data_IF_804998359948
#
_entry.id   IF_804998359948
#
_cell.length_a   1.000
_cell.length_b   1.000
_cell.length_c   1.000
_cell.angle_alpha   90.00
_cell.angle_beta   90.00
_cell.angle_gamma   90.00
#
_symmetry.space_group_name_H-M   'P 1'
#
loop_
_entity.id
_entity.type
_entity.pdbx_description
1 polymer ?
#
# COMPACT_ATOMS: atom_id res chain seq x y z
N UNK A 1 14.07 3.76 -4.54
CA UNK A 1 14.25 3.96 -3.00
C UNK A 1 14.66 2.87 -1.96
N UNK A 2 15.99 2.61 -1.61
CA UNK A 2 16.27 1.33 -0.80
C UNK A 2 15.06 1.21 0.24
N UNK A 3 15.16 2.58 0.89
CA UNK A 3 14.24 2.28 1.84
C UNK A 3 12.33 1.58 1.70
N UNK A 4 11.45 2.32 0.34
CA UNK A 4 10.63 2.12 0.11
C UNK A 4 10.58 0.42 -0.55
N UNK A 5 11.75 -0.26 -1.07
CA UNK A 5 12.32 -1.34 -1.43
C UNK A 5 12.09 -2.18 -0.22
N UNK A 6 12.63 -2.18 0.90
CA UNK A 6 12.71 -2.83 1.87
C UNK A 6 11.26 -2.71 2.63
N UNK A 7 10.57 -1.74 3.13
CA UNK A 7 8.94 -1.83 3.48
C UNK A 7 8.47 -2.36 2.46
N UNK A 8 8.34 -2.66 0.99
CA UNK A 8 7.25 -3.44 0.36
C UNK A 8 8.04 -5.02 0.53
N UNK A 9 9.21 -5.25 0.31
CA UNK A 9 9.59 -6.45 0.81
C UNK A 9 9.36 -6.85 1.81
N UNK A 10 9.16 -6.31 3.27
CA UNK A 10 8.97 -6.71 4.61
C UNK A 10 7.67 -7.05 4.86
N UNK A 11 6.92 -5.95 4.21
CA UNK A 11 5.30 -6.07 4.26
C UNK A 11 4.66 -7.14 3.25
N UNK A 12 5.34 -7.45 1.93
CA UNK A 12 5.04 -8.82 1.03
C UNK A 12 5.72 -10.01 1.89
N UNK A 13 6.54 -10.13 2.48
CA UNK A 13 6.77 -11.39 3.40
C UNK A 13 5.91 -10.91 4.50
N UNK A 14 5.71 -10.30 5.20
CA UNK A 14 4.71 -10.69 6.22
C UNK A 14 3.70 -11.05 6.05
N UNK A 15 3.28 -10.77 4.97
CA UNK A 15 1.22 -10.91 4.76
C UNK A 15 1.45 -12.52 3.82
N UNK A 16 2.48 -13.05 3.65
CA UNK A 16 2.52 -14.34 3.61
C UNK A 16 2.54 -15.22 5.19
N UNK A 17 3.50 -14.59 5.90
CA UNK A 17 3.39 -15.55 7.27
C UNK A 17 1.77 -15.69 8.28
N UNK A 18 1.90 -15.81 9.56
CA UNK A 18 1.01 -16.23 10.33
C UNK A 18 1.05 -15.51 11.47
N UNK A 19 0.80 -14.90 12.11
CA UNK A 19 0.88 -14.52 13.19
C UNK A 19 0.28 -15.52 14.75
N UNK A 20 0.65 -15.11 16.43
CA UNK A 20 0.06 -15.69 17.41
C UNK A 20 -1.49 -15.85 17.53
N UNK A 21 -2.40 -15.47 17.14
CA UNK A 21 -3.84 -15.25 16.69
C UNK A 21 -3.98 -16.09 15.51
N UNK A 22 -3.29 -16.64 14.79
CA UNK A 22 -3.03 -17.87 13.51
C UNK A 22 -4.25 -16.92 12.65
N UNK A 23 -4.16 -15.72 12.64
CA UNK A 23 -3.99 -14.29 11.56
C UNK A 23 -3.26 -14.52 10.40
N UNK A 24 -3.06 -14.21 8.97
CA UNK A 24 -2.25 -13.51 8.31
C UNK A 24 -1.81 -12.39 8.65
N UNK A 25 -0.35 -12.39 8.36
CA UNK A 25 0.19 -11.15 8.66
C UNK A 25 -0.62 -9.87 8.07
N UNK A 26 -0.56 -8.76 8.88
CA UNK A 26 -0.72 -7.57 8.29
C UNK A 26 0.21 -6.50 7.55
N UNK A 27 0.17 -5.07 7.55
CA UNK A 27 1.24 -4.65 6.88
C UNK A 27 2.04 -4.19 8.40
N UNK A 28 3.31 -4.51 8.23
CA UNK A 28 4.39 -4.92 9.08
C UNK A 28 4.67 -3.26 9.88
N UNK A 29 5.22 -2.44 8.24
CA UNK A 29 5.56 -0.94 8.27
C UNK A 29 3.92 -0.13 7.38
N UNK A 30 4.00 0.95 7.91
CA UNK A 30 3.57 1.89 7.62
C UNK A 30 3.98 2.80 5.77
N UNK A 31 3.39 2.74 4.99
CA UNK A 31 3.68 3.45 3.66
C UNK A 31 4.04 5.29 4.35
N UNK A 32 5.20 5.16 3.66
CA UNK A 32 5.52 6.88 3.76
C UNK A 32 4.76 7.68 3.07
N UNK A 33 4.48 9.13 3.58
CA UNK A 33 4.08 9.72 2.24
C UNK A 33 4.80 9.74 1.27
N UNK A 34 3.76 9.93 -0.08
CA UNK A 34 4.67 10.32 -1.02
C UNK A 34 4.88 11.64 -1.65
N UNK A 35 3.95 12.19 -1.13
CA UNK A 35 4.28 14.06 -0.58
C UNK A 35 4.34 14.26 0.64
N UNK A 36 5.67 15.54 0.57
CA UNK A 36 5.83 16.45 1.73
C UNK A 36 5.08 17.87 1.64
N UNK A 37 3.70 17.76 2.19
CA UNK A 37 2.78 19.29 2.13
C UNK A 37 3.10 19.97 3.27
N UNK A 38 3.73 21.44 2.94
CA UNK A 38 4.42 22.15 4.01
C UNK A 38 3.01 23.37 3.82
N UNK A 39 2.25 23.85 5.20
CA UNK A 39 1.20 24.92 5.73
C UNK A 39 1.90 26.39 6.36
N UNK A 40 3.13 26.24 6.73
CA UNK A 40 3.99 27.51 7.17
C UNK A 40 3.81 28.64 7.06
N UNK A 41 3.09 28.86 5.77
CA UNK A 41 2.17 30.11 5.21
C UNK A 41 0.98 30.09 5.03
N UNK A 42 -0.05 29.05 4.90
CA UNK A 42 -1.18 28.92 5.62
C UNK A 42 -2.18 29.08 7.10
N UNK A 43 -2.68 30.25 6.65
CA UNK A 43 -3.56 30.45 8.19
C UNK A 43 -5.36 30.14 7.90
N UNK A 44 -5.15 29.74 6.76
CA UNK A 44 -6.80 28.76 6.77
C UNK A 44 -6.83 27.89 7.44
N UNK A 45 -8.21 27.12 7.17
CA UNK A 45 -8.19 25.57 7.40
C UNK A 45 -7.85 24.81 6.12
N UNK A 46 -7.47 25.14 5.29
CA UNK A 46 -7.13 24.23 3.95
C UNK A 46 -6.42 23.27 4.26
N UNK A 47 -6.93 22.03 4.16
CA UNK A 47 -6.28 21.06 3.88
C UNK A 47 -5.59 20.06 2.20
N UNK A 48 -5.02 19.57 1.91
CA UNK A 48 -4.76 19.64 0.48
C UNK A 48 -4.23 17.65 0.57
N UNK A 49 -4.66 16.75 0.38
CA UNK A 49 -4.53 15.62 -0.44
C UNK A 49 -4.09 15.38 -1.66
N UNK A 50 -3.08 14.88 -1.80
CA UNK A 50 -2.45 14.77 -3.28
C UNK A 50 -2.54 13.11 -3.26
N UNK A 51 -2.68 12.68 -4.79
CA UNK A 51 -3.25 11.45 -5.12
C UNK A 51 -2.60 11.07 -6.41
N UNK A 52 -1.60 10.67 -7.14
CA UNK A 52 -0.86 10.08 -8.28
C UNK A 52 -1.94 9.29 -8.67
N UNK A 53 -2.31 10.00 -10.41
CA UNK A 53 -3.00 8.86 -11.13
C UNK A 53 -2.51 7.74 -11.99
N UNK A 54 -1.10 7.99 -11.92
CA UNK A 54 -0.55 6.63 -12.28
C UNK A 54 0.72 6.53 -11.79
N UNK A 55 1.19 5.22 -10.77
CA UNK A 55 2.42 4.24 -10.36
C UNK A 55 3.58 5.04 -11.51
N UNK A 56 4.24 6.06 -11.81
CA UNK A 56 5.17 6.48 -12.36
C UNK A 56 6.37 6.75 -11.60
N UNK A 57 7.76 6.37 -11.40
CA UNK A 57 9.20 6.94 -10.76
C UNK A 57 9.46 7.89 -10.97
N UNK A 58 8.98 8.63 -11.58
CA UNK A 58 8.71 10.35 -11.85
C UNK A 58 9.15 11.31 -10.51
N UNK A 59 9.95 11.87 -10.30
CA UNK A 59 10.57 12.74 -9.75
C UNK A 59 9.49 13.83 -10.44
N UNK A 60 8.15 14.05 -9.07
CA UNK A 60 7.23 14.96 -9.33
C UNK A 60 7.84 16.36 -8.92
N UNK A 61 7.74 17.50 -9.90
CA UNK A 61 7.87 19.17 -10.04
C UNK A 61 7.43 19.52 -8.73
N UNK A 62 8.22 19.99 -7.73
CA UNK A 62 7.35 21.07 -6.44
C UNK A 62 6.59 21.81 -6.85
N UNK A 63 5.23 21.85 -5.94
CA UNK A 63 3.96 22.57 -6.95
C UNK A 63 4.05 24.04 -5.52
N UNK A 64 3.49 24.58 -6.12
CA UNK A 64 2.89 25.72 -5.05
C UNK A 64 1.83 26.55 -5.33
N UNK A 65 1.15 26.37 -4.34
CA UNK A 65 -0.21 26.63 -4.41
C UNK A 65 -0.69 28.34 -3.38
N UNK A 66 -1.76 29.67 -3.85
CA UNK A 66 -1.68 30.31 -3.58
C UNK A 66 -2.99 30.74 -3.74
N UNK A 67 -3.77 31.01 -2.42
CA UNK A 67 -5.16 30.94 -2.79
C UNK A 67 -5.62 32.54 -3.03
N UNK A 68 -6.23 32.80 -4.30
CA UNK A 68 -7.00 34.19 -4.17
C UNK A 68 -8.45 34.25 -3.93
N UNK A 69 -8.77 35.12 -2.86
CA UNK A 69 -10.01 35.24 -2.36
C UNK A 69 -11.09 36.05 -3.11
N UNK A 70 -10.59 36.87 -3.59
CA UNK A 70 -11.29 37.97 -4.77
C UNK A 70 -11.77 36.68 -5.81
N UNK A 71 -11.00 36.01 -6.58
CA UNK A 71 -11.80 35.26 -7.66
C UNK A 71 -11.91 33.78 -7.22
N UNK A 72 -11.86 33.08 -5.88
CA UNK A 72 -12.14 32.26 -5.28
C UNK A 72 -11.31 30.94 -5.89
N UNK A 73 -10.17 31.14 -5.88
CA UNK A 73 -9.56 30.40 -6.69
C UNK A 73 -8.28 29.76 -6.24
N UNK A 74 -7.66 28.64 -7.11
CA UNK A 74 -5.71 28.47 -6.49
C UNK A 74 -5.47 29.25 -7.57
N UNK A 75 -4.06 29.38 -7.51
CA UNK A 75 -3.42 30.24 -8.43
C UNK A 75 -2.22 28.66 -8.09
N UNK A 76 -2.13 27.76 -9.27
CA UNK A 76 -0.72 26.84 -8.91
C UNK A 76 0.46 27.03 -9.70
N UNK A 77 1.66 27.09 -8.98
CA UNK A 77 2.96 27.77 -9.64
C UNK A 77 3.87 26.13 -9.59
N UNK A 78 3.71 25.63 -10.95
CA UNK A 78 5.08 24.52 -10.82
C UNK A 78 6.79 25.50 -10.79
N UNK A 79 7.31 24.67 -9.78
CA UNK A 79 8.40 26.00 -8.99
C UNK A 79 9.40 25.54 -10.22
N UNK A 80 9.79 24.49 -11.13
CA UNK A 80 10.81 24.16 -11.38
C UNK A 80 10.67 24.91 -13.13
N UNK A 81 9.55 25.10 -13.28
CA UNK A 81 9.10 25.64 -15.36
C UNK A 81 8.97 27.23 -14.15
N UNK A 82 8.22 27.33 -13.31
CA UNK A 82 7.65 29.18 -13.48
C UNK A 82 6.30 28.87 -13.97
N UNK A 83 5.83 27.79 -14.43
CA UNK A 83 4.15 27.68 -15.16
C UNK A 83 3.49 27.99 -14.31
N UNK A 84 2.88 29.18 -14.49
CA UNK A 84 1.36 29.25 -13.59
C UNK A 84 0.29 29.03 -13.95
N UNK A 85 -0.75 28.19 -13.11
CA UNK A 85 -2.46 28.15 -13.71
C UNK A 85 -3.19 28.29 -12.97
N UNK A 86 -4.63 28.58 -13.31
CA UNK A 86 -5.64 29.28 -12.06
C UNK A 86 -6.37 27.94 -12.17
N UNK A 87 -6.66 27.37 -11.17
CA UNK A 87 -8.12 26.43 -11.03
C UNK A 87 -9.26 27.37 -11.29
N UNK A 88 -10.24 26.79 -11.84
CA UNK A 88 -12.05 26.75 -11.91
C UNK A 88 -11.90 27.37 -10.22
N UNK A 89 -13.22 28.25 -10.10
CA UNK A 89 -13.58 29.38 -9.32
C UNK A 89 -14.12 28.13 -8.13
N UNK A 90 -13.92 28.22 -6.34
CA UNK A 90 -14.50 27.00 -6.23
C UNK A 90 -14.13 25.68 -5.76
N UNK A 91 -13.16 25.36 -6.99
CA UNK A 91 -12.46 24.16 -7.29
C UNK A 91 -12.06 23.13 -5.79
N UNK A 92 -12.55 22.23 -5.36
CA UNK A 92 -12.53 20.85 -4.41
C UNK A 92 -11.63 20.38 -5.40
N UNK A 93 -11.29 19.88 -6.51
CA UNK A 93 -10.21 18.62 -6.81
C UNK A 93 -9.56 20.13 -8.13
N UNK A 94 -8.08 19.16 -8.31
CA UNK A 94 -7.58 20.15 -9.13
C UNK A 94 -6.47 18.93 -9.66
N UNK A 95 -6.46 18.66 -11.08
CA UNK A 95 -5.72 17.78 -11.93
C UNK A 95 -4.24 18.29 -12.87
N UNK A 96 -3.14 18.24 -12.18
CA UNK A 96 -1.67 18.66 -12.65
C UNK A 96 -0.45 17.24 -13.00
N UNK A 97 0.15 17.58 -14.21
CA UNK A 97 1.27 16.83 -14.47
C UNK A 97 0.74 15.56 -13.75
N UNK A 98 -0.28 14.60 -13.98
CA UNK A 98 -0.67 13.25 -13.08
C UNK A 98 -0.76 12.99 -11.97
N UNK A 99 -1.32 14.14 -11.10
CA UNK A 99 -1.68 14.45 -9.54
C UNK A 99 -3.07 14.57 -9.70
N UNK A 100 -3.84 14.36 -8.84
CA UNK A 100 -4.33 14.61 -8.51
C UNK A 100 -4.98 15.23 -7.11
N UNK A 101 -5.23 16.52 -6.73
CA UNK A 101 -4.86 17.60 -5.47
C UNK A 101 -6.72 17.83 -5.51
N UNK A 102 -6.75 16.63 -3.84
CA UNK A 102 -8.03 17.10 -3.31
C UNK A 102 -8.15 18.23 -2.33
N UNK A 103 -9.16 19.22 -2.24
CA UNK A 103 -8.47 20.68 -1.41
C UNK A 103 -10.22 20.43 -0.16
N UNK A 104 -9.77 20.32 1.43
CA UNK A 104 -11.11 20.33 2.23
C UNK A 104 -10.33 21.29 2.59
N UNK A 105 -11.78 21.80 3.64
CA UNK A 105 -11.47 23.04 4.68
C UNK A 105 -11.70 24.50 3.74
N UNK A 106 -11.53 25.68 4.31
CA UNK A 106 -11.87 26.82 4.02
C UNK A 106 -10.31 27.49 4.05
N UNK A 107 -9.73 28.24 2.80
CA UNK A 107 -8.80 28.63 2.71
C UNK A 107 -9.03 30.34 2.77
N UNK A 108 -8.21 31.06 2.94
CA UNK A 108 -8.46 32.38 3.51
C UNK A 108 -6.94 33.25 2.60
N UNK A 109 -7.59 34.38 2.03
CA UNK A 109 -7.15 35.01 0.92
C UNK A 109 -5.06 35.02 1.35
N UNK A 110 -4.34 34.72 -0.03
CA UNK A 110 -3.03 35.19 0.42
C UNK A 110 -2.59 33.23 0.90
N UNK A 111 -3.45 32.52 1.74
CA UNK A 111 -2.71 30.94 2.00
C UNK A 111 -1.88 30.42 1.11
N UNK A 112 -0.72 30.17 1.37
CA UNK A 112 0.50 29.18 0.41
C UNK A 112 0.79 28.14 1.15
N UNK A 113 0.41 27.72 -0.02
CA UNK A 113 1.04 25.95 0.44
C UNK A 113 1.69 25.63 -0.20
N UNK A 114 2.88 24.78 0.20
CA UNK A 114 3.28 23.71 -1.18
C UNK A 114 4.18 22.64 -0.80
N UNK A 115 3.47 21.96 -1.96
CA UNK A 115 3.53 20.69 -2.02
C UNK A 115 4.97 20.05 -3.12
N UNK A 116 5.48 18.75 -2.40
CA UNK A 116 6.68 18.34 -2.98
C UNK A 116 7.04 17.36 -2.95
N UNK A 117 7.60 16.15 -4.06
CA UNK A 117 7.82 14.67 -3.26
C UNK A 117 8.57 14.75 -2.29
N UNK A 118 7.99 13.31 -1.22
CA UNK A 118 8.75 13.04 -0.09
C UNK A 118 10.35 12.86 -0.38
N UNK A 119 11.32 13.59 -0.16
CA UNK A 119 12.94 13.25 -0.22
C UNK A 119 13.58 12.56 0.34
N UNK A 120 13.03 12.00 2.04
CA UNK A 120 13.41 11.05 2.86
C UNK A 120 12.72 10.31 3.49
N UNK A 121 12.19 9.07 2.75
CA UNK A 121 11.32 8.60 2.56
C UNK A 121 11.74 7.41 3.77
N UNK A 122 12.79 7.38 3.81
CA UNK A 122 13.53 6.88 5.00
C UNK A 122 13.33 7.03 6.66
N UNK A 123 13.19 8.36 6.85
CA UNK A 123 13.06 9.43 7.81
C UNK A 123 11.36 8.95 8.20
N UNK A 124 10.81 8.88 7.93
CA UNK A 124 9.14 8.66 7.83
C UNK A 124 9.00 7.00 7.82
N UNK A 125 9.48 6.03 8.07
CA UNK A 125 9.46 4.94 8.23
C UNK A 125 9.25 4.64 10.06
N UNK A 126 7.74 3.78 10.06
CA UNK A 126 6.94 3.26 10.97
C UNK A 126 6.42 1.82 10.86
N UNK A 127 6.56 1.66 12.18
CA UNK A 127 5.94 0.45 12.20
C UNK A 127 4.12 0.23 12.63
N UNK A 128 3.83 0.02 12.32
CA UNK A 128 2.34 -0.31 12.38
C UNK A 128 1.64 -1.31 13.26
N UNK A 129 2.36 -2.37 13.47
CA UNK A 129 2.12 -2.92 14.64
C UNK A 129 2.09 -2.33 16.06
N UNK A 130 1.41 -2.79 16.69
CA UNK A 130 1.12 -2.40 17.99
C UNK A 130 1.34 -3.74 18.79
N UNK A 131 1.01 -4.75 18.91
CA UNK A 131 1.27 -6.05 19.55
C UNK A 131 2.44 -6.99 18.83
N UNK A 132 3.37 -7.14 19.54
CA UNK A 132 4.41 -7.94 19.20
C UNK A 132 3.88 -9.47 18.48
N UNK A 133 2.34 -9.83 19.60
CA UNK A 133 2.04 -11.24 18.76
C UNK A 133 1.56 -11.09 17.44
N UNK A 134 1.29 -9.85 17.00
CA UNK A 134 0.96 -9.97 15.39
C UNK A 134 2.15 -9.98 14.42
N UNK A 135 3.30 -10.18 15.20
CA UNK A 135 4.44 -10.23 13.87
C UNK A 135 4.38 -11.74 13.67
N UNK A 136 3.92 -11.67 12.31
CA UNK A 136 3.33 -13.31 11.32
C UNK A 136 4.71 -13.77 10.83
N UNK A 137 5.26 -14.73 11.69
CA UNK A 137 6.44 -15.11 11.74
C UNK A 137 6.45 -16.62 11.64
N UNK A 138 5.34 -17.31 11.79
CA UNK A 138 4.96 -18.72 10.95
C UNK A 138 4.34 -18.75 9.91
N UNK A 139 4.39 -20.24 9.48
CA UNK A 139 4.35 -20.46 8.24
C UNK A 139 2.73 -20.45 8.21
N UNK A 140 1.78 -20.25 7.55
CA UNK A 140 0.35 -20.51 6.91
C UNK A 140 -0.33 -21.88 6.80
N UNK A 141 1.00 -22.71 6.33
CA UNK A 141 0.57 -24.68 6.59
C UNK A 141 1.89 -24.88 6.57
N UNK A 142 1.04 -26.04 7.53
CA UNK A 142 2.59 -26.66 8.08
C UNK A 142 2.14 -28.44 7.56
N UNK A 143 2.93 -29.00 6.94
CA UNK A 143 2.73 -30.30 6.54
C UNK A 143 3.30 -31.10 7.33
N UNK A 144 2.62 -31.85 8.34
CA UNK A 144 2.85 -32.87 9.04
C UNK A 144 2.82 -34.42 8.66
N UNK A 145 3.78 -35.53 8.51
CA UNK A 145 3.67 -36.62 8.39
C UNK A 145 3.08 -37.67 9.17
N UNK A 146 1.77 -38.55 9.42
CA UNK A 146 1.83 -39.45 10.25
C UNK A 146 3.03 -40.32 10.51
N UNK A 147 3.21 -40.74 11.51
CA UNK A 147 4.20 -41.81 12.41
C UNK A 147 4.67 -42.85 11.78
N UNK A 148 3.61 -43.54 11.06
CA UNK A 148 3.51 -44.95 10.48
C UNK A 148 3.58 -44.46 9.02
N UNK A 149 4.31 -43.33 8.38
CA UNK A 149 4.01 -43.28 7.03
C UNK A 149 5.45 -43.35 6.64
N UNK A 150 5.93 -44.87 6.13
CA UNK A 150 6.70 -45.28 5.83
C UNK A 150 7.48 -45.33 4.46
N UNK A 151 6.45 -44.66 3.19
CA UNK A 151 6.56 -44.18 1.90
C UNK A 151 7.49 -42.74 2.13
N UNK A 152 7.79 -42.90 0.79
CA UNK A 152 8.71 -41.77 0.18
C UNK A 152 7.94 -40.53 -0.53
N UNK A 153 6.68 -40.25 -0.28
CA UNK A 153 5.71 -39.31 -0.58
C UNK A 153 6.50 -37.77 0.17
N UNK A 154 6.45 -36.94 -1.01
CA UNK A 154 6.33 -35.54 -0.61
C UNK A 154 5.30 -34.89 -1.22
N UNK A 155 5.11 -33.99 -0.66
CA UNK A 155 3.67 -33.25 -0.45
C UNK A 155 4.71 -31.57 -0.73
N UNK A 156 3.66 -31.20 -1.56
CA UNK A 156 3.86 -29.90 -2.06
C UNK A 156 2.65 -28.87 -1.89
N UNK A 157 2.94 -27.55 -1.16
CA UNK A 157 1.52 -27.03 -0.75
C UNK A 157 1.44 -25.82 -1.61
N UNK A 158 0.84 -25.15 -2.79
CA UNK A 158 1.14 -24.30 -3.14
C UNK A 158 -0.44 -23.26 -3.07
N UNK A 159 0.13 -21.44 -2.95
CA UNK A 159 -1.25 -20.77 -2.54
C UNK A 159 -1.70 -20.12 -4.39
N UNK A 160 -3.00 -20.44 -3.92
CA UNK A 160 -3.32 -20.15 -5.41
C UNK A 160 -4.15 -18.57 -4.99
N UNK A 161 -3.39 -17.72 -5.25
CA UNK A 161 -4.34 -16.56 -5.29
C UNK A 161 -4.93 -16.11 -6.74
N UNK A 162 -5.99 -16.84 -6.60
CA UNK A 162 -7.25 -16.19 -7.48
C UNK A 162 -7.24 -15.07 -7.42
N UNK A 163 -7.64 -14.29 -8.78
CA UNK A 163 -7.95 -12.55 -9.13
C UNK A 163 -8.94 -12.30 -8.59
N UNK A 164 -8.95 -11.29 -7.83
CA UNK A 164 -10.32 -10.35 -7.34
C UNK A 164 -11.69 -11.01 -7.26
N UNK A 165 -11.92 -9.90 -5.98
CA UNK A 165 -13.55 -9.83 -5.55
C UNK A 165 -13.59 -10.46 -4.44
N UNK A 166 -13.82 -10.22 -3.57
CA UNK A 166 -14.55 -10.77 -2.14
C UNK A 166 -13.16 -11.50 -1.13
N UNK A 167 -13.85 -11.27 0.38
CA UNK A 167 -12.80 -12.08 1.20
C UNK A 167 -13.29 -13.49 0.80
N UNK A 168 -12.73 -14.05 -0.33
CA UNK A 168 -12.92 -15.59 -0.44
C UNK A 168 -11.54 -16.24 0.83
N UNK A 169 -12.72 -17.64 1.37
CA UNK A 169 -11.93 -18.32 1.27
C UNK A 169 -10.76 -18.81 0.65
N UNK A 170 -9.85 -18.89 1.20
CA UNK A 170 -8.27 -19.17 0.95
C UNK A 170 -8.55 -20.88 -0.26
N UNK A 171 -8.74 -20.48 -1.22
CA UNK A 171 -8.65 -22.04 -1.80
C UNK A 171 -7.23 -23.15 -2.15
N UNK A 172 -7.22 -23.86 -1.25
CA UNK A 172 -5.89 -24.60 -1.33
C UNK A 172 -6.69 -25.76 -2.57
N UNK A 173 -5.92 -25.42 -3.70
CA UNK A 173 -5.86 -25.91 -4.77
C UNK A 173 -4.72 -26.65 -4.78
N UNK A 174 -4.67 -28.45 -5.30
CA UNK A 174 -3.49 -28.84 -5.38
C UNK A 174 -2.31 -29.40 -4.62
N UNK A 175 -2.96 -30.25 -3.90
CA UNK A 175 -2.27 -31.34 -2.99
C UNK A 175 -1.31 -32.12 -3.75
N UNK A 176 -0.19 -32.12 -4.28
CA UNK A 176 0.15 -33.18 -5.21
C UNK A 176 1.26 -33.97 -3.95
N UNK A 177 0.68 -35.47 -3.93
CA UNK A 177 0.80 -36.51 -3.35
C UNK A 177 1.47 -37.66 -3.85
N UNK A 178 2.80 -37.15 -4.53
CA UNK A 178 3.58 -38.03 -5.21
C UNK A 178 3.28 -39.11 -4.29
N UNK A 179 3.03 -40.41 -4.10
CA UNK A 179 3.81 -41.77 -3.77
C UNK A 179 4.77 -42.56 -5.06
N UNK A 180 5.54 -42.75 -4.41
CA UNK A 180 6.93 -43.60 -5.18
C UNK A 180 6.08 -44.62 -5.58
N UNK A 181 5.29 -45.68 -4.63
CA UNK A 181 4.54 -47.18 -5.17
C UNK A 181 3.47 -47.06 -5.52
N UNK A 182 2.96 -46.24 -6.25
CA UNK A 182 1.85 -46.20 -7.28
C UNK A 182 1.57 -44.95 -8.12
N UNK A 183 1.76 -45.79 -9.71
CA UNK A 183 1.36 -44.89 -10.79
C UNK A 183 0.49 -43.77 -10.65
N UNK A 184 -0.50 -43.70 -9.57
CA UNK A 184 -1.47 -42.57 -9.76
C UNK A 184 -1.31 -41.67 -9.06
N UNK A 185 -1.27 -40.58 -9.29
CA UNK A 185 -1.06 -39.18 -9.12
C UNK A 185 -2.49 -39.21 -8.05
N UNK A 186 -2.67 -38.81 -7.07
CA UNK A 186 -3.85 -38.53 -5.99
C UNK A 186 -4.25 -36.89 -5.95
N UNK A 187 -4.95 -36.82 -6.43
CA UNK A 187 -5.32 -35.19 -6.57
C UNK A 187 -6.26 -35.01 -5.07
N UNK A 188 -6.08 -34.28 -3.68
CA UNK A 188 -6.82 -34.11 -2.90
C UNK A 188 -7.06 -32.60 -2.89
N UNK A 189 -8.20 -32.10 -3.21
CA UNK A 189 -8.53 -30.77 -2.64
C UNK A 189 -9.56 -30.81 -1.64
N UNK A 190 -9.09 -29.35 -0.69
CA UNK A 190 -9.40 -29.19 0.36
C UNK A 190 -10.00 -27.39 0.51
N UNK A 191 -11.20 -27.05 0.97
CA UNK A 191 -11.38 -26.17 1.27
C UNK A 191 -11.45 -25.86 2.66
N UNK A 192 -10.91 -24.65 3.06
CA UNK A 192 -10.67 -24.44 4.50
C UNK A 192 -11.61 -22.93 4.31
N UNK A 193 -12.69 -23.30 5.12
CA UNK A 193 -13.66 -22.02 5.42
C UNK A 193 -12.72 -21.44 6.87
N UNK A 194 -12.75 -19.98 7.19
CA UNK A 194 -12.37 -19.46 8.58
C UNK A 194 -14.02 -19.40 9.17
N UNK A 195 -13.69 -19.67 9.96
CA UNK A 195 -14.53 -19.83 11.50
C UNK A 195 -15.27 -17.62 12.06
#
# INVERSE_FOLDING_TARGET
DIANALMREVNATHAKGMDMFQQPGGTFFESPPLFDINYSLARGSAQLSVTRDQESDENVAPLSFLFDEKNNRWIVEDINTGNKFASAAGAKKIAINGLTISIEGNPIDGDFIRVQGNKNPAASIQVKLTDPRQIAAGDLFRVSTHVENTGGATSSIRLSTGSSEAPAATTVSDLLVNNSHSSAAKTVSGTYSKP
#
